data_IF_121090260636
#
_entry.id   IF_121090260636
#
_cell.length_a   1.000
_cell.length_b   1.000
_cell.length_c   1.000
_cell.angle_alpha   90.00
_cell.angle_beta   90.00
_cell.angle_gamma   90.00
#
_symmetry.space_group_name_H-M   'P 1'
#
loop_
_entity.id
_entity.type
_entity.pdbx_description
1 polymer ?
#
# COMPACT_ATOMS: atom_id res chain seq x y z
N UNK A 1 3.02 12.99 -21.00
CA UNK A 1 1.76 13.46 -21.72
C UNK A 1 0.77 14.56 -21.35
N UNK A 2 0.48 15.44 -22.71
CA UNK A 2 -0.14 16.86 -22.60
C UNK A 2 -1.29 17.08 -21.73
N UNK A 3 -1.15 17.30 -20.53
CA UNK A 3 -2.33 17.29 -19.26
C UNK A 3 -3.01 18.90 -19.63
N UNK A 4 -3.99 18.49 -19.31
CA UNK A 4 -4.72 19.82 -19.19
C UNK A 4 -4.85 20.15 -17.48
N UNK A 5 -4.50 21.34 -16.77
CA UNK A 5 -4.54 21.48 -15.48
C UNK A 5 -6.04 22.19 -15.47
N UNK A 6 -6.59 21.48 -14.51
CA UNK A 6 -8.01 22.50 -13.55
C UNK A 6 -8.28 22.82 -12.63
N UNK A 7 -8.38 24.02 -12.81
CA UNK A 7 -8.77 25.10 -11.56
C UNK A 7 -9.92 25.04 -11.35
N UNK A 8 -10.35 24.46 -10.20
CA UNK A 8 -11.65 24.60 -9.88
C UNK A 8 -12.45 25.73 -9.27
N UNK A 9 -11.55 26.94 -8.69
CA UNK A 9 -11.55 27.98 -8.03
C UNK A 9 -12.52 29.42 -8.81
N UNK A 10 -12.24 28.97 -10.12
CA UNK A 10 -12.23 30.02 -11.44
C UNK A 10 -12.73 29.77 -12.56
N UNK A 11 -12.74 28.22 -12.42
CA UNK A 11 -13.07 27.23 -13.60
C UNK A 11 -12.50 27.55 -14.82
N UNK A 12 -11.25 27.78 -14.62
CA UNK A 12 -10.73 28.14 -15.74
C UNK A 12 -9.49 26.43 -15.84
N UNK A 13 -9.12 26.24 -17.40
CA UNK A 13 -7.96 25.28 -18.06
C UNK A 13 -7.11 25.58 -18.26
N UNK A 14 -6.09 24.98 -17.93
CA UNK A 14 -4.87 25.41 -18.63
C UNK A 14 -4.15 24.27 -18.91
N UNK A 15 -3.83 24.61 -20.57
CA UNK A 15 -2.86 23.47 -21.65
C UNK A 15 -1.28 24.17 -21.76
N UNK A 16 -0.35 23.55 -21.43
CA UNK A 16 0.43 24.56 -21.43
C UNK A 16 0.73 25.83 -20.77
N UNK A 17 0.90 26.38 -21.35
CA UNK A 17 1.04 28.10 -21.19
C UNK A 17 -0.06 29.27 -21.66
N UNK A 18 -0.69 28.14 -21.84
CA UNK A 18 -2.37 29.17 -22.53
C UNK A 18 -3.71 28.71 -21.03
N UNK A 19 -4.55 29.31 -20.82
CA UNK A 19 -5.59 29.73 -19.90
C UNK A 19 -6.91 29.49 -20.61
N UNK A 20 -8.07 29.05 -20.73
CA UNK A 20 -9.29 29.71 -20.49
C UNK A 20 -10.08 29.61 -19.72
N UNK A 21 -10.82 30.25 -19.82
CA UNK A 21 -12.04 30.35 -18.86
C UNK A 21 -12.96 29.66 -19.13
N UNK A 22 -14.02 28.70 -18.45
CA UNK A 22 -14.98 28.17 -18.57
C UNK A 22 -16.19 28.15 -17.95
N UNK A 23 -17.65 28.58 -18.31
CA UNK A 23 -18.70 28.11 -17.38
C UNK A 23 -18.35 26.37 -16.54
N UNK A 24 -19.30 26.84 -15.48
CA UNK A 24 -18.78 26.01 -14.33
C UNK A 24 -19.22 24.95 -15.35
N UNK A 25 -20.45 24.44 -16.07
CA UNK A 25 -20.70 23.11 -16.22
C UNK A 25 -20.15 22.83 -17.45
N UNK A 26 -19.58 23.67 -18.53
CA UNK A 26 -18.74 23.77 -19.24
C UNK A 26 -17.50 23.10 -18.93
N UNK A 27 -16.64 23.08 -17.43
CA UNK A 27 -15.94 23.03 -17.20
C UNK A 27 -16.07 21.60 -16.70
N UNK A 28 -17.50 21.24 -15.90
CA UNK A 28 -17.59 20.13 -15.07
C UNK A 28 -17.64 19.15 -16.38
N UNK A 29 -18.21 19.47 -18.02
CA UNK A 29 -18.07 18.34 -18.93
C UNK A 29 -17.00 17.95 -19.44
N UNK A 30 -16.02 18.83 -19.59
CA UNK A 30 -14.63 19.31 -20.16
C UNK A 30 -13.89 18.12 -19.01
N UNK A 31 -14.05 18.30 -18.11
CA UNK A 31 -13.35 17.32 -16.88
C UNK A 31 -13.67 16.00 -17.31
N UNK A 32 -14.96 15.98 -17.04
CA UNK A 32 -15.60 13.79 -16.98
C UNK A 32 -14.95 13.94 -18.03
N UNK A 33 -15.60 14.37 -19.62
CA UNK A 33 -14.91 14.26 -20.58
C UNK A 33 -13.26 13.73 -21.04
N UNK A 34 -12.10 14.47 -20.27
CA UNK A 34 -11.03 14.00 -20.05
C UNK A 34 -10.27 13.26 -19.12
N UNK A 35 -11.09 13.17 -17.97
CA UNK A 35 -10.52 11.62 -17.08
C UNK A 35 -11.15 10.48 -17.81
N UNK A 36 -12.07 10.40 -18.65
CA UNK A 36 -12.37 9.78 -19.52
C UNK A 36 -11.88 9.60 -20.74
N UNK A 37 -10.93 10.19 -20.99
CA UNK A 37 -10.46 10.57 -22.57
C UNK A 37 -9.94 8.99 -23.98
N UNK A 38 -10.65 9.15 -24.75
CA UNK A 38 -11.40 8.22 -25.53
C UNK A 38 -12.22 7.18 -25.46
N UNK A 39 -13.52 7.16 -24.59
CA UNK A 39 -14.29 6.54 -24.58
C UNK A 39 -15.52 7.17 -24.80
N UNK A 40 -16.32 6.90 -25.38
CA UNK A 40 -17.53 7.46 -25.94
C UNK A 40 -18.70 7.56 -25.06
N UNK A 41 -19.29 8.77 -24.89
CA UNK A 41 -20.77 8.47 -23.85
C UNK A 41 -22.25 8.97 -24.73
N UNK A 42 -23.06 8.62 -24.45
CA UNK A 42 -24.30 9.15 -24.67
C UNK A 42 -24.69 10.57 -24.03
N UNK A 43 -25.53 11.41 -24.83
CA UNK A 43 -25.94 12.20 -24.22
C UNK A 43 -26.99 11.66 -22.96
N UNK A 44 -27.17 10.84 -22.70
CA UNK A 44 -28.67 10.34 -20.99
C UNK A 44 -27.19 10.24 -20.46
N UNK A 45 -26.03 9.48 -20.47
CA UNK A 45 -25.05 9.47 -19.74
C UNK A 45 -24.40 11.11 -19.19
N UNK A 46 -24.03 11.95 -20.18
CA UNK A 46 -23.48 12.88 -20.21
C UNK A 46 -24.49 13.48 -19.12
N UNK A 47 -25.80 13.95 -19.17
CA UNK A 47 -26.84 15.03 -18.38
C UNK A 47 -26.53 13.70 -17.14
N UNK A 48 -26.71 12.90 -16.87
CA UNK A 48 -26.37 12.13 -15.53
C UNK A 48 -25.19 12.68 -14.40
N UNK A 49 -24.49 12.59 -15.56
CA UNK A 49 -23.12 12.96 -14.95
C UNK A 49 -22.48 14.47 -14.73
N UNK A 50 -23.10 15.16 -15.25
CA UNK A 50 -22.35 16.27 -15.36
C UNK A 50 -23.79 17.43 -14.96
N UNK A 51 -25.28 17.28 -15.21
CA UNK A 51 -26.27 17.45 -14.45
C UNK A 51 -27.00 16.60 -13.68
N UNK A 52 -26.48 16.27 -12.25
CA UNK A 52 -27.54 15.62 -11.78
C UNK A 52 -28.41 16.37 -10.78
N UNK A 53 -29.50 16.09 -10.98
CA UNK A 53 -31.15 16.54 -10.43
C UNK A 53 -31.40 17.80 -10.92
N UNK A 54 -30.89 18.27 -12.05
CA UNK A 54 -31.37 19.19 -13.07
C UNK A 54 -32.52 19.10 -13.88
N UNK A 55 -32.62 17.86 -14.59
CA UNK A 55 -33.16 16.93 -15.77
C UNK A 55 -33.48 18.05 -17.63
N UNK A 56 -32.51 18.41 -17.76
CA UNK A 56 -32.41 19.41 -18.63
C UNK A 56 -32.15 18.44 -20.00
N UNK A 57 -32.62 18.73 -21.01
CA UNK A 57 -33.18 18.02 -22.34
C UNK A 57 -31.78 17.48 -22.62
N UNK A 58 -31.78 16.89 -23.68
CA UNK A 58 -30.48 16.43 -24.60
C UNK A 58 -29.68 17.69 -25.27
N UNK A 59 -30.72 18.01 -25.65
CA UNK A 59 -30.15 20.00 -26.13
C UNK A 59 -29.32 20.38 -25.85
N UNK A 60 -28.97 20.64 -24.47
CA UNK A 60 -28.17 21.12 -23.14
C UNK A 60 -26.61 20.46 -23.68
N UNK A 61 -26.70 19.54 -23.74
CA UNK A 61 -25.24 18.50 -23.82
C UNK A 61 -24.91 19.21 -25.42
N UNK A 62 -25.61 19.40 -26.58
CA UNK A 62 -24.77 19.87 -27.67
C UNK A 62 -24.60 21.08 -27.85
N UNK A 63 -25.58 22.06 -26.82
CA UNK A 63 -24.96 23.46 -26.56
C UNK A 63 -23.63 23.75 -26.00
N UNK A 64 -23.27 22.76 -24.93
CA UNK A 64 -21.91 23.14 -24.04
C UNK A 64 -20.92 22.66 -25.03
N UNK A 65 -20.94 21.40 -25.58
CA UNK A 65 -20.43 20.51 -26.48
C UNK A 65 -19.92 21.60 -27.33
N UNK A 66 -21.07 22.42 -28.38
CA UNK A 66 -20.59 23.23 -28.97
C UNK A 66 -19.83 24.53 -28.36
N UNK A 67 -20.18 25.09 -27.59
CA UNK A 67 -19.37 25.94 -27.29
C UNK A 67 -18.13 25.35 -26.33
N UNK A 68 -17.54 24.43 -25.63
CA UNK A 68 -16.67 23.69 -25.64
C UNK A 68 -15.52 23.69 -27.34
N UNK A 69 -15.95 23.06 -27.97
CA UNK A 69 -15.46 22.99 -29.52
C UNK A 69 -14.99 24.66 -29.81
N UNK A 70 -16.00 25.95 -29.28
CA UNK A 70 -15.36 27.27 -29.70
C UNK A 70 -14.11 27.78 -29.02
N UNK A 71 -14.22 27.16 -27.28
CA UNK A 71 -13.37 27.27 -26.88
C UNK A 71 -12.14 26.91 -26.96
N UNK A 72 -12.16 25.31 -27.10
CA UNK A 72 -10.85 24.64 -27.59
C UNK A 72 -10.36 24.69 -28.93
N UNK A 73 -10.98 25.41 -29.85
CA UNK A 73 -10.16 25.81 -31.20
C UNK A 73 -8.76 26.11 -31.15
N UNK A 74 -8.50 26.67 -29.81
CA UNK A 74 -6.94 26.96 -30.37
C UNK A 74 -6.01 25.82 -29.40
N UNK A 75 -6.44 24.77 -29.30
CA UNK A 75 -6.03 23.56 -28.96
C UNK A 75 -6.24 22.23 -30.06
N UNK A 76 -7.04 22.49 -31.28
CA UNK A 76 -8.14 21.85 -31.85
C UNK A 76 -6.70 20.67 -32.70
N UNK A 77 -5.48 21.02 -32.50
CA UNK A 77 -4.58 20.22 -32.66
C UNK A 77 -3.78 18.87 -32.05
N UNK A 78 -4.19 18.84 -30.87
CA UNK A 78 -4.13 18.16 -29.75
C UNK A 78 -5.42 17.80 -28.74
N UNK A 79 -6.61 18.35 -28.79
CA UNK A 79 -7.44 18.15 -27.94
C UNK A 79 -8.53 17.98 -29.18
N UNK A 80 -9.24 16.98 -29.02
CA UNK A 80 -10.78 16.89 -30.30
C UNK A 80 -11.48 15.76 -29.50
N UNK A 81 -12.84 17.17 -29.14
CA UNK A 81 -14.31 17.04 -29.10
C UNK A 81 -14.83 16.37 -30.45
N UNK A 82 -14.89 15.10 -30.34
CA UNK A 82 -15.77 14.38 -31.59
C UNK A 82 -17.09 13.81 -31.02
N UNK A 83 -17.74 14.28 -32.28
CA UNK A 83 -19.33 13.54 -32.37
C UNK A 83 -19.18 12.22 -33.20
N UNK A 84 -19.41 10.89 -32.29
CA UNK A 84 -19.95 9.68 -32.48
C UNK A 84 -21.22 9.49 -33.18
N UNK A 85 -21.03 9.27 -34.60
CA UNK A 85 -22.38 9.48 -34.90
C UNK A 85 -23.37 8.09 -34.40
N UNK A 86 -24.44 8.46 -33.59
CA UNK A 86 -25.68 7.94 -33.13
C UNK A 86 -25.07 6.95 -31.85
N UNK A 87 -23.92 7.23 -31.58
CA UNK A 87 -23.22 7.11 -29.83
C UNK A 87 -23.90 8.14 -29.15
N UNK A 88 -23.27 9.59 -29.18
CA UNK A 88 -22.62 10.85 -28.80
C UNK A 88 -21.36 11.32 -28.71
N UNK A 89 -20.80 11.55 -27.91
CA UNK A 89 -19.43 12.59 -27.85
C UNK A 89 -18.23 11.92 -27.16
N UNK A 90 -17.07 11.68 -27.86
CA UNK A 90 -15.81 11.63 -26.98
C UNK A 90 -14.98 12.61 -26.84
N UNK A 91 -13.99 12.91 -26.30
CA UNK A 91 -12.62 13.54 -25.99
C UNK A 91 -11.42 12.42 -26.23
N UNK A 92 -10.82 13.00 -27.28
CA UNK A 92 -9.47 12.65 -27.79
C UNK A 92 -8.26 13.05 -27.78
N UNK A 93 -7.34 12.92 -26.85
CA UNK A 93 -6.16 13.69 -26.96
C UNK A 93 -4.79 12.90 -28.18
N UNK A 94 -4.52 14.39 -29.05
CA UNK A 94 -3.53 13.85 -30.26
C UNK A 94 -2.76 13.89 -28.96
N UNK A 95 -1.96 12.67 -28.72
CA UNK A 95 -0.46 12.24 -28.06
C UNK A 95 0.00 13.94 -29.24
N UNK A 96 1.18 14.28 -28.63
CA UNK A 96 2.29 15.01 -29.44
C UNK A 96 3.56 14.38 -29.46
N UNK A 97 3.84 14.23 -30.37
CA UNK A 97 4.66 13.73 -30.87
C UNK A 97 6.14 13.52 -29.54
N UNK A 98 6.13 12.10 -28.65
CA UNK A 98 6.72 12.03 -27.87
C UNK A 98 8.08 12.36 -27.64
N UNK A 99 8.24 13.86 -27.33
CA UNK A 99 9.80 13.79 -26.73
C UNK A 99 10.47 12.98 -26.41
N UNK A 100 11.34 12.04 -26.68
CA UNK A 100 11.58 10.68 -26.06
C UNK A 100 12.29 11.61 -24.85
N UNK A 101 11.93 11.61 -23.62
CA UNK A 101 12.67 11.66 -22.53
C UNK A 101 13.94 11.51 -22.41
N UNK A 102 15.21 12.11 -22.77
CA UNK A 102 16.08 10.64 -22.52
C UNK A 102 16.49 9.93 -21.65
N UNK A 103 15.95 10.29 -20.24
CA UNK A 103 15.98 9.51 -19.11
C UNK A 103 15.23 8.37 -18.65
N UNK A 104 14.01 8.46 -19.85
CA UNK A 104 13.37 7.12 -19.79
C UNK A 104 13.89 6.20 -20.62
N UNK A 105 14.74 6.44 -21.21
CA UNK A 105 15.92 5.06 -22.10
C UNK A 105 16.89 5.43 -21.64
N UNK A 106 17.36 5.44 -20.67
CA UNK A 106 18.84 5.89 -19.98
C UNK A 106 18.62 4.38 -18.76
N UNK A 107 18.82 2.68 -19.20
CA UNK A 107 18.97 1.93 -18.31
C UNK A 107 19.73 2.09 -17.24
N UNK A 108 21.05 2.72 -17.60
CA UNK A 108 21.64 3.49 -16.44
C UNK A 108 20.84 3.66 -15.31
N UNK A 109 20.38 5.13 -16.01
CA UNK A 109 19.83 5.92 -14.78
C UNK A 109 18.76 5.57 -14.14
N UNK A 110 17.63 4.47 -14.88
CA UNK A 110 16.57 3.67 -14.42
C UNK A 110 17.03 2.92 -13.39
N UNK A 111 18.05 1.93 -13.87
CA UNK A 111 18.85 1.11 -12.75
C UNK A 111 18.99 1.91 -11.23
N UNK A 112 20.02 2.66 -11.34
CA UNK A 112 19.98 3.51 -9.80
C UNK A 112 18.82 3.86 -9.27
N UNK A 113 17.66 4.58 -10.05
CA UNK A 113 16.36 4.90 -9.03
C UNK A 113 15.99 3.67 -8.49
N UNK A 114 15.73 2.51 -9.10
CA UNK A 114 15.47 1.09 -8.48
C UNK A 114 16.71 0.92 -7.36
N UNK A 115 17.96 0.99 -7.32
CA UNK A 115 18.77 0.57 -6.03
C UNK A 115 18.40 1.80 -5.34
N UNK A 116 17.82 3.04 -5.73
CA UNK A 116 17.53 3.94 -4.54
C UNK A 116 16.46 3.62 -3.69
N UNK A 117 15.27 3.00 -4.42
CA UNK A 117 14.04 2.91 -3.73
C UNK A 117 14.52 1.52 -3.09
N UNK A 118 15.12 0.60 -3.69
CA UNK A 118 15.52 -0.78 -2.40
C UNK A 118 16.05 -0.01 -1.20
N UNK A 119 16.51 0.80 -1.61
CA UNK A 119 17.62 1.41 -0.48
C UNK A 119 16.50 2.25 0.70
N UNK A 120 15.58 2.85 0.04
CA UNK A 120 14.57 3.41 1.13
C UNK A 120 13.62 2.34 1.75
N UNK A 121 13.28 1.34 0.31
CA UNK A 121 12.89 0.38 1.24
C UNK A 121 12.77 -0.92 2.51
N UNK A 122 14.63 -0.80 2.10
CA UNK A 122 15.29 -1.53 3.49
C UNK A 122 14.99 -0.53 4.29
N UNK A 123 15.12 0.72 4.31
CA UNK A 123 15.19 1.91 5.67
C UNK A 123 13.81 1.96 6.50
N UNK A 124 13.00 1.72 5.42
CA UNK A 124 11.57 1.68 6.02
C UNK A 124 10.87 3.13 5.90
N UNK A 125 11.74 3.70 4.46
CA UNK A 125 11.41 5.42 4.36
C UNK A 125 10.26 5.57 2.65
N UNK A 126 9.05 4.11 3.24
CA UNK A 126 8.01 4.35 2.34
C UNK A 126 7.61 5.82 1.73
N UNK A 127 7.65 6.91 2.58
CA UNK A 127 7.46 8.06 2.74
C UNK A 127 8.18 8.89 1.15
N UNK A 128 9.58 8.67 1.37
CA UNK A 128 10.24 9.05 0.54
C UNK A 128 9.78 8.21 -1.01
N UNK A 129 10.00 7.10 -1.10
CA UNK A 129 9.47 6.89 -1.99
C UNK A 129 8.21 6.75 -2.78
N UNK A 130 7.45 7.11 -2.04
CA UNK A 130 6.44 7.86 -2.49
C UNK A 130 6.29 9.22 -3.18
N UNK A 131 7.17 9.83 -2.41
CA UNK A 131 7.95 10.98 -3.07
C UNK A 131 7.94 11.02 -4.40
N UNK A 132 8.71 9.98 -4.28
CA UNK A 132 9.76 9.72 -5.73
C UNK A 132 8.95 9.51 -6.90
N UNK A 133 8.03 8.31 -6.51
CA UNK A 133 6.69 8.04 -6.97
C UNK A 133 6.23 8.77 -7.92
N UNK A 134 5.45 9.84 -7.37
CA UNK A 134 4.64 10.68 -7.75
C UNK A 134 5.39 11.78 -8.61
N UNK A 135 6.44 11.92 -8.29
CA UNK A 135 7.24 12.49 -9.50
C UNK A 135 7.98 12.02 -10.71
N UNK A 136 7.46 10.76 -10.79
CA UNK A 136 8.42 9.86 -11.64
C UNK A 136 7.73 10.50 -13.33
N UNK A 137 7.14 11.23 -13.52
CA UNK A 137 7.09 11.82 -14.69
C UNK A 137 7.56 12.93 -14.81
N UNK A 138 7.97 13.81 -13.62
CA UNK A 138 8.47 15.33 -13.68
C UNK A 138 10.14 14.77 -13.57
N UNK A 139 10.34 13.72 -13.26
CA UNK A 139 11.66 13.07 -13.22
C UNK A 139 12.34 12.67 -14.70
N UNK A 140 11.16 11.98 -15.48
CA UNK A 140 11.74 11.01 -16.38
C UNK A 140 11.90 9.22 -16.30
N UNK A 141 11.34 9.26 -15.01
CA UNK A 141 11.74 7.90 -14.47
C UNK A 141 10.66 6.67 -14.69
N UNK A 142 10.87 5.84 -14.70
CA UNK A 142 9.49 4.47 -14.30
C UNK A 142 10.20 4.16 -13.00
N UNK A 143 9.26 3.73 -12.21
CA UNK A 143 8.79 2.76 -11.04
C UNK A 143 8.70 1.29 -11.85
N UNK A 144 9.10 0.41 -11.27
CA UNK A 144 9.37 -1.19 -11.74
C UNK A 144 7.97 -1.62 -10.92
N UNK A 145 7.54 -2.74 -11.38
CA UNK A 145 6.42 -3.22 -10.98
C UNK A 145 6.60 -3.69 -9.40
N UNK A 146 7.15 -4.77 -9.24
CA UNK A 146 7.80 -5.03 -7.31
C UNK A 146 7.99 -3.43 -6.59
N UNK A 147 8.32 -2.81 -7.10
CA UNK A 147 8.12 -1.11 -6.45
C UNK A 147 6.72 -0.54 -6.20
N UNK A 148 6.38 -0.71 -7.56
CA UNK A 148 4.77 -0.44 -7.18
C UNK A 148 3.92 -1.32 -6.17
N UNK A 149 3.74 -2.44 -5.93
CA UNK A 149 3.27 -3.56 -5.64
C UNK A 149 3.87 -3.33 -4.30
N UNK A 150 4.61 -3.01 -3.81
CA UNK A 150 5.16 -2.37 -2.32
C UNK A 150 4.40 -1.03 -2.02
N UNK A 151 4.65 -0.10 -3.14
CA UNK A 151 3.85 1.30 -2.48
C UNK A 151 2.60 1.49 -2.46
N UNK A 152 1.46 0.65 -3.10
CA UNK A 152 0.34 0.18 -3.23
C UNK A 152 0.39 -0.89 -2.05
N UNK A 153 1.08 -1.65 -1.19
CA UNK A 153 0.73 -2.10 -0.36
C UNK A 153 0.78 -1.10 1.17
N UNK A 154 2.45 -0.47 1.09
CA UNK A 154 2.33 0.56 2.27
C UNK A 154 0.97 1.37 2.62
N UNK A 155 0.42 1.66 1.29
CA UNK A 155 -0.97 2.59 1.19
C UNK A 155 -1.89 1.75 1.29
N UNK A 156 -1.94 0.42 2.18
CA UNK A 156 -3.17 -0.49 2.15
C UNK A 156 -4.13 0.06 0.73
N UNK A 157 -3.85 -0.61 0.20
CA UNK A 157 -4.45 -0.18 -1.23
C UNK A 157 -5.21 -0.91 -1.84
N UNK A 158 -5.84 -2.09 -1.14
CA UNK A 158 -6.01 -3.56 -1.49
C UNK A 158 -7.49 -3.42 -2.59
N UNK A 159 -7.73 -2.19 -2.62
CA UNK A 159 -8.81 -2.65 -4.10
C UNK A 159 -8.06 -2.43 -5.85
N UNK A 160 -7.02 -2.02 -5.72
CA UNK A 160 -5.62 -1.67 -6.79
C UNK A 160 -5.01 -3.43 -6.48
N UNK A 161 -5.10 -4.02 -5.65
CA UNK A 161 -4.77 -5.30 -5.37
C UNK A 161 -6.02 -6.76 -5.87
N UNK A 162 -6.95 -6.05 -5.76
CA UNK A 162 -8.26 -7.29 -6.53
C UNK A 162 -8.47 -6.60 -7.46
N UNK A 163 -8.26 -5.24 -8.17
CA UNK A 163 -8.72 -5.43 -9.25
C UNK A 163 -7.96 -4.60 -10.85
N UNK A 164 -6.95 -4.50 -10.18
CA UNK A 164 -5.73 -3.71 -11.05
C UNK A 164 -5.39 -4.92 -12.30
N UNK A 165 -5.57 -4.26 -13.33
CA UNK A 165 -4.68 -5.66 -14.38
C UNK A 165 -3.48 -5.12 -14.37
N UNK A 166 -2.42 -4.46 -13.98
CA UNK A 166 -1.36 -4.07 -13.65
C UNK A 166 -0.06 -5.13 -13.42
N UNK A 167 -0.51 -5.69 -12.42
CA UNK A 167 0.36 -7.43 -12.30
C UNK A 167 -0.64 -8.96 -12.52
N UNK A 168 0.07 -9.44 -12.36
CA UNK A 168 -0.18 -11.35 -12.47
C UNK A 168 -0.94 -11.59 -11.31
N UNK A 169 -1.90 -11.74 -10.66
CA UNK A 169 -2.83 -12.64 -9.51
C UNK A 169 -1.78 -13.53 -8.95
N UNK A 170 -0.38 -13.91 -9.08
CA UNK A 170 0.33 -14.80 -8.91
C UNK A 170 1.62 -13.62 -7.92
N UNK A 171 1.86 -12.42 -8.41
CA UNK A 171 2.73 -11.58 -7.93
C UNK A 171 2.17 -11.22 -7.30
N UNK A 172 0.38 -10.83 -6.98
CA UNK A 172 -0.28 -9.77 -6.02
C UNK A 172 -0.38 -11.24 -4.83
N UNK A 173 -0.19 -12.42 -4.65
CA UNK A 173 -0.12 -12.92 -3.65
C UNK A 173 0.69 -12.71 -2.78
N UNK A 174 1.55 -12.39 -2.94
CA UNK A 174 2.46 -12.73 -1.45
C UNK A 174 2.13 -11.33 -0.75
N UNK A 175 1.58 -10.03 -1.34
CA UNK A 175 1.10 -9.11 -0.70
C UNK A 175 -0.20 -8.76 -0.30
N UNK A 176 -0.92 -9.94 -0.71
CA UNK A 176 -2.25 -10.17 -0.15
C UNK A 176 -1.96 -11.30 1.10
N UNK A 177 -1.28 -12.11 1.37
CA UNK A 177 -0.50 -12.98 2.18
C UNK A 177 -0.33 -12.26 3.50
N UNK A 178 0.42 -10.84 3.05
CA UNK A 178 0.88 -10.06 4.39
C UNK A 178 -0.16 -9.36 4.35
N UNK A 179 -1.11 -8.64 3.92
CA UNK A 179 -2.25 -8.06 4.33
C UNK A 179 -3.23 -9.05 5.30
N UNK A 180 -3.71 -9.94 4.41
CA UNK A 180 -4.21 -11.01 5.46
C UNK A 180 -3.67 -11.24 6.84
N UNK A 181 -2.18 -11.45 7.14
CA UNK A 181 -1.94 -11.94 8.42
C UNK A 181 -1.79 -10.55 9.17
N UNK A 182 -1.59 -9.37 8.44
CA UNK A 182 -1.41 -8.07 9.32
C UNK A 182 -3.30 -7.27 9.48
N UNK A 183 -3.85 -7.31 8.91
CA UNK A 183 -5.15 -6.87 9.53
C UNK A 183 -6.21 -8.03 10.15
N UNK A 184 -6.52 -9.17 9.63
CA UNK A 184 -7.44 -10.26 10.36
C UNK A 184 -6.82 -11.49 11.07
N UNK A 185 -7.03 -11.46 12.22
CA UNK A 185 -6.61 -12.15 13.51
C UNK A 185 -7.77 -13.80 13.32
N UNK A 186 -7.00 -14.39 12.11
CA UNK A 186 -7.74 -15.33 12.17
C UNK A 186 -6.09 -16.51 11.60
N UNK A 187 -5.70 -16.76 13.09
CA UNK A 187 -3.96 -17.64 12.63
C UNK A 187 -4.03 -18.89 12.22
N UNK A 188 -5.06 -19.72 12.79
CA UNK A 188 -5.15 -21.10 12.07
C UNK A 188 -5.82 -21.11 10.12
N UNK A 189 -6.05 -20.40 9.40
CA UNK A 189 -7.02 -19.75 8.01
C UNK A 189 -5.45 -18.95 7.49
N UNK A 190 -5.11 -17.94 8.48
CA UNK A 190 -3.91 -17.62 7.69
C UNK A 190 -2.45 -18.45 7.69
N UNK A 191 -2.11 -19.11 8.99
CA UNK A 191 -1.33 -20.47 8.39
C UNK A 191 -1.58 -21.20 7.62
N UNK A 192 -2.73 -21.57 7.15
CA UNK A 192 -2.92 -22.23 6.38
C UNK A 192 -2.74 -22.28 4.94
N UNK A 193 -3.28 -21.12 4.99
CA UNK A 193 -2.82 -20.11 3.42
C UNK A 193 -0.99 -19.91 2.80
N UNK A 194 -0.63 -19.52 4.28
CA UNK A 194 0.79 -19.52 3.95
C UNK A 194 1.68 -20.96 3.98
N UNK A 195 1.45 -21.98 4.31
CA UNK A 195 1.67 -23.84 4.37
C UNK A 195 1.22 -23.95 2.72
N UNK A 196 0.21 -23.44 1.94
CA UNK A 196 -0.63 -23.70 0.68
C UNK A 196 0.44 -23.00 -0.33
N UNK A 197 0.71 -22.03 0.15
CA UNK A 197 1.45 -20.96 -0.57
C UNK A 197 2.87 -21.48 -1.15
N UNK A 198 3.44 -21.74 0.30
CA UNK A 198 5.11 -22.50 -0.11
C UNK A 198 4.89 -23.63 -0.63
N UNK A 199 4.07 -25.08 0.14
CA UNK A 199 4.09 -26.46 -0.73
C UNK A 199 3.91 -26.13 -2.85
N UNK A 200 2.80 -25.05 -3.18
CA UNK A 200 2.82 -25.37 -4.15
C UNK A 200 3.92 -24.41 -5.37
N UNK A 201 4.41 -24.00 -4.41
CA UNK A 201 5.69 -23.05 -4.82
C UNK A 201 5.19 -22.33 -5.99
N UNK A 202 4.21 -21.38 -6.10
CA UNK A 202 3.31 -20.39 -6.95
C UNK A 202 4.04 -19.30 -6.86
N UNK A 203 4.58 -18.39 -5.71
CA UNK A 203 5.13 -17.79 -5.32
C UNK A 203 6.33 -17.27 -6.59
N UNK A 204 7.10 -16.20 -7.05
CA UNK A 204 8.32 -16.02 -7.86
C UNK A 204 9.30 -16.19 -6.36
N UNK A 205 10.59 -16.52 -7.00
CA UNK A 205 11.70 -17.46 -6.08
C UNK A 205 11.92 -16.43 -4.84
N UNK A 206 11.95 -15.12 -4.93
CA UNK A 206 12.33 -14.00 -3.33
C UNK A 206 11.42 -14.29 -2.68
N UNK A 207 10.02 -13.91 -3.10
CA UNK A 207 8.78 -14.00 -2.53
C UNK A 207 8.41 -15.38 -1.88
N UNK A 208 9.05 -16.58 -2.28
CA UNK A 208 8.28 -17.53 -1.97
C UNK A 208 10.11 -17.91 -0.75
N UNK A 209 11.00 -17.57 -0.99
CA UNK A 209 11.98 -17.91 0.46
C UNK A 209 11.79 -17.03 1.62
N UNK A 210 10.97 -15.61 0.89
CA UNK A 210 10.82 -14.60 2.27
C UNK A 210 9.61 -14.90 2.81
N UNK A 211 8.53 -15.71 2.30
CA UNK A 211 7.71 -16.36 3.30
C UNK A 211 7.75 -17.56 3.76
N UNK A 212 9.05 -18.22 3.20
CA UNK A 212 9.33 -19.54 3.80
C UNK A 212 9.91 -19.11 4.93
N UNK A 213 11.16 -18.66 5.30
CA UNK A 213 12.37 -18.41 6.13
C UNK A 213 11.82 -16.76 7.21
N UNK A 214 10.97 -16.03 6.66
CA UNK A 214 10.65 -14.83 7.43
C UNK A 214 9.25 -14.68 7.92
N UNK A 215 8.22 -14.72 6.73
CA UNK A 215 6.91 -14.51 6.87
C UNK A 215 6.26 -14.98 7.55
N UNK A 216 6.66 -16.28 7.55
CA UNK A 216 5.86 -17.39 8.20
C UNK A 216 6.06 -17.58 9.66
N UNK A 217 7.29 -16.73 10.46
CA UNK A 217 7.67 -16.93 11.97
C UNK A 217 6.69 -16.14 12.44
N UNK A 218 6.14 -16.61 13.59
CA UNK A 218 5.83 -15.87 14.59
C UNK A 218 3.74 -16.91 14.73
N UNK A 219 3.65 -17.12 13.08
CA UNK A 219 2.38 -17.77 12.56
C UNK A 219 1.66 -19.11 13.15
N UNK A 220 3.23 -19.80 13.92
CA UNK A 220 3.24 -21.15 14.38
C UNK A 220 2.60 -20.84 16.01
N UNK A 221 3.49 -20.17 16.30
CA UNK A 221 3.24 -19.69 17.80
C UNK A 221 1.58 -19.09 18.07
N UNK A 222 1.22 -18.42 17.10
CA UNK A 222 -0.06 -17.42 17.00
C UNK A 222 -1.26 -18.99 17.12
N UNK A 223 -0.53 -20.32 16.86
CA UNK A 223 -1.52 -21.16 16.70
C UNK A 223 -1.19 -22.40 17.84
N UNK A 224 -0.32 -21.72 18.93
CA UNK A 224 0.25 -22.95 20.10
C UNK A 224 1.34 -23.49 19.87
N UNK A 225 2.14 -23.56 18.31
CA UNK A 225 3.01 -24.51 18.17
C UNK A 225 4.18 -23.93 18.32
N UNK A 226 4.75 -23.45 19.76
CA UNK A 226 5.83 -22.02 20.06
C UNK A 226 7.05 -23.34 19.83
N UNK A 227 7.52 -24.30 20.54
CA UNK A 227 8.61 -25.18 19.92
C UNK A 227 8.71 -25.22 18.46
N UNK A 228 8.08 -25.58 17.31
CA UNK A 228 8.09 -25.20 16.45
C UNK A 228 8.34 -24.29 15.55
N UNK A 229 7.40 -23.13 16.04
CA UNK A 229 8.31 -21.76 15.63
C UNK A 229 9.96 -21.20 15.65
N UNK A 230 9.98 -22.10 17.25
CA UNK A 230 11.31 -21.52 17.95
C UNK A 230 12.63 -22.24 16.50
N UNK A 231 12.15 -23.63 16.57
CA UNK A 231 13.13 -24.42 15.37
C UNK A 231 13.32 -23.79 14.04
N UNK A 232 11.99 -22.96 13.12
CA UNK A 232 11.82 -21.96 12.36
C UNK A 232 12.77 -20.78 12.55
N UNK A 233 13.06 -20.44 13.86
CA UNK A 233 13.59 -19.05 14.00
C UNK A 233 15.25 -19.39 13.91
N UNK A 234 15.69 -20.77 14.57
CA UNK A 234 16.99 -20.95 14.32
C UNK A 234 17.26 -21.69 12.61
N UNK A 235 16.29 -21.94 11.99
CA UNK A 235 16.73 -21.96 10.73
C UNK A 235 17.07 -20.98 9.93
N UNK A 236 16.32 -19.74 10.41
CA UNK A 236 16.06 -18.54 9.45
C UNK A 236 17.61 -17.62 9.83
N UNK A 237 17.92 -18.17 11.30
CA UNK A 237 19.53 -17.53 11.43
C UNK A 237 20.33 -18.58 10.84
N UNK A 238 20.10 -19.43 10.79
CA UNK A 238 21.81 -20.26 9.95
C UNK A 238 21.33 -19.91 8.54
N UNK A 239 20.33 -19.36 7.93
CA UNK A 239 20.06 -19.24 6.63
C UNK A 239 20.76 -17.96 6.27
N UNK A 240 20.67 -17.10 7.59
CA UNK A 240 20.77 -15.56 6.51
C UNK A 240 22.36 -15.65 7.21
N UNK A 241 23.26 -16.37 8.26
CA UNK A 241 24.84 -16.70 8.36
C UNK A 241 25.26 -17.00 7.19
N UNK A 242 24.83 -18.11 6.05
CA UNK A 242 25.13 -18.40 4.51
C UNK A 242 25.34 -17.56 3.81
N UNK A 243 24.44 -16.08 3.94
CA UNK A 243 24.25 -15.18 2.86
C UNK A 243 25.41 -13.90 2.54
N UNK A 244 26.33 -13.92 3.39
CA UNK A 244 27.27 -13.32 3.91
C UNK A 244 27.08 -11.41 3.31
N UNK A 245 26.73 -11.38 4.25
CA UNK A 245 25.89 -9.72 4.27
C UNK A 245 25.29 -9.38 3.54
N UNK A 246 25.18 -10.21 2.51
CA UNK A 246 23.73 -9.07 1.80
C UNK A 246 22.35 -8.60 2.56
N UNK A 247 22.48 -9.34 3.73
CA UNK A 247 20.90 -9.23 4.30
C UNK A 247 20.98 -8.39 5.49
N UNK A 248 22.02 -7.58 5.88
CA UNK A 248 22.00 -7.20 7.50
C UNK A 248 20.93 -7.29 8.05
N UNK A 249 19.82 -5.96 7.50
CA UNK A 249 18.43 -6.04 7.65
C UNK A 249 17.62 -6.89 8.12
N UNK A 250 17.77 -8.50 7.81
CA UNK A 250 16.73 -9.14 8.26
C UNK A 250 17.07 -10.03 9.81
N UNK A 251 18.62 -9.74 10.10
CA UNK A 251 18.68 -10.09 11.64
C UNK A 251 17.89 -9.61 12.09
N UNK A 252 17.47 -8.52 12.38
CA UNK A 252 16.54 -7.46 13.28
C UNK A 252 15.00 -8.27 13.17
N UNK A 253 14.48 -8.29 11.73
CA UNK A 253 13.14 -9.01 11.54
C UNK A 253 13.06 -10.57 12.37
N UNK A 254 14.33 -11.05 12.51
CA UNK A 254 14.02 -12.71 12.89
C UNK A 254 14.10 -12.15 14.35
N UNK A 255 14.95 -11.33 15.15
CA UNK A 255 14.85 -11.43 16.42
C UNK A 255 13.63 -10.51 16.96
N UNK A 256 12.97 -9.64 16.09
CA UNK A 256 11.65 -9.44 16.33
C UNK A 256 10.40 -10.58 16.51
N UNK A 257 10.55 -11.14 15.45
CA UNK A 257 9.97 -12.60 15.91
C UNK A 257 10.30 -14.06 16.96
N UNK A 258 11.37 -13.82 17.24
CA UNK A 258 11.89 -14.54 18.38
C UNK A 258 11.44 -13.64 20.09
N UNK A 259 11.15 -12.64 19.83
CA UNK A 259 10.81 -11.67 20.82
C UNK A 259 9.30 -12.16 21.00
N UNK A 260 8.60 -12.08 19.72
CA UNK A 260 7.05 -12.21 19.97
C UNK A 260 6.69 -13.19 20.35
N UNK A 261 7.35 -14.80 19.78
CA UNK A 261 7.54 -15.84 20.24
C UNK A 261 7.27 -15.97 21.65
N UNK A 262 8.52 -15.55 22.04
CA UNK A 262 8.58 -15.36 23.75
C UNK A 262 7.75 -15.12 24.07
N UNK A 263 7.46 -13.74 24.21
CA UNK A 263 5.99 -13.01 24.59
C UNK A 263 4.72 -13.68 24.01
N UNK A 264 4.58 -14.60 23.57
CA UNK A 264 3.29 -15.73 23.08
C UNK A 264 3.58 -16.31 24.41
N UNK A 265 4.76 -17.34 24.28
CA UNK A 265 4.86 -18.02 25.07
C UNK A 265 4.54 -17.95 27.02
N UNK A 266 4.57 -16.28 27.29
CA UNK A 266 4.74 -15.95 28.68
C UNK A 266 5.97 -16.82 29.03
N UNK A 267 7.06 -16.67 28.25
CA UNK A 267 8.73 -16.36 28.53
C UNK A 267 9.22 -15.05 28.70
N UNK A 268 9.09 -14.09 30.07
CA UNK A 268 9.56 -13.19 30.37
C UNK A 268 10.83 -13.47 30.02
N UNK A 269 11.79 -14.02 30.84
CA UNK A 269 13.48 -13.10 30.43
C UNK A 269 14.13 -13.48 29.33
N UNK A 270 13.61 -14.43 28.02
CA UNK A 270 13.98 -14.91 26.75
C UNK A 270 13.09 -13.39 26.19
N UNK A 271 12.38 -13.28 26.32
CA UNK A 271 11.79 -11.98 25.64
C UNK A 271 12.24 -10.79 26.17
N UNK A 272 13.11 -10.49 27.40
CA UNK A 272 13.96 -9.45 27.73
C UNK A 272 15.30 -9.44 27.38
N UNK A 273 15.91 -10.56 27.18
CA UNK A 273 17.01 -11.28 26.47
C UNK A 273 17.24 -10.20 24.59
N UNK A 274 16.29 -10.79 24.35
CA UNK A 274 15.75 -10.55 22.43
C UNK A 274 15.66 -9.28 22.73
N UNK A 275 14.76 -8.22 23.70
CA UNK A 275 14.93 -6.92 23.67
C UNK A 275 16.00 -5.89 24.04
N UNK A 276 17.00 -6.73 24.60
CA UNK A 276 18.07 -5.76 24.37
C UNK A 276 19.18 -6.14 23.02
N UNK A 277 18.88 -7.39 22.64
CA UNK A 277 19.93 -7.52 21.76
C UNK A 277 19.33 -6.63 20.87
N UNK A 278 17.97 -6.58 19.93
CA UNK A 278 17.35 -5.69 19.16
C UNK A 278 17.81 -4.26 19.47
N UNK A 279 17.79 -3.52 20.54
CA UNK A 279 18.49 -1.92 20.77
C UNK A 279 19.77 -2.08 20.72
N UNK A 280 20.46 -2.97 20.27
CA UNK A 280 21.95 -3.03 20.05
C UNK A 280 22.10 -2.67 18.90
N UNK A 281 21.40 -4.20 18.14
CA UNK A 281 20.99 -4.00 16.10
C UNK A 281 20.40 -2.53 15.69
N UNK A 282 19.58 -2.21 16.46
CA UNK A 282 18.57 -0.80 16.18
C UNK A 282 19.16 0.12 16.11
N UNK A 283 20.56 0.62 17.32
CA UNK A 283 21.58 1.64 17.51
C UNK A 283 22.40 1.38 16.36
N UNK A 284 22.53 0.58 15.54
CA UNK A 284 24.07 0.34 14.73
C UNK A 284 23.17 1.17 13.04
N UNK A 285 22.05 -0.14 13.33
CA UNK A 285 21.23 0.05 12.02
C UNK A 285 19.64 0.77 12.27
N UNK A 286 19.52 2.20 12.16
CA UNK A 286 18.02 2.08 13.00
C UNK A 286 16.70 2.73 11.57
N UNK A 287 16.37 0.84 11.08
CA UNK A 287 15.56 0.66 10.34
C UNK A 287 13.73 1.11 11.01
N UNK A 288 13.47 1.96 10.05
CA UNK A 288 12.05 2.88 10.71
C UNK A 288 10.64 1.53 10.91
N UNK A 289 10.92 0.80 9.88
CA UNK A 289 9.69 -0.56 10.16
C UNK A 289 10.36 -1.59 11.26
N UNK A 290 11.17 -1.63 11.83
CA UNK A 290 12.00 -2.47 12.80
C UNK A 290 11.89 -1.83 14.21
N UNK A 291 11.95 -0.42 13.94
CA UNK A 291 12.15 -0.07 15.32
C UNK A 291 10.06 0.46 15.52
N UNK A 292 10.05 0.37 14.61
CA UNK A 292 8.02 0.88 14.94
C UNK A 292 7.50 -0.86 15.47
N UNK A 293 7.99 -1.66 14.87
CA UNK A 293 8.01 -3.23 15.21
C UNK A 293 8.25 -3.44 16.93
N UNK A 294 9.70 -3.38 17.21
CA UNK A 294 10.46 -3.42 18.34
C UNK A 294 9.29 -2.50 19.47
N UNK A 295 8.80 -1.00 19.07
CA UNK A 295 8.31 -0.71 20.30
C UNK A 295 6.92 -0.64 20.60
N UNK A 296 5.97 -1.34 19.47
CA UNK A 296 5.28 -2.19 19.70
C UNK A 296 5.11 -3.83 20.87
N UNK A 297 6.33 -4.62 20.38
CA UNK A 297 6.46 -5.41 21.17
C UNK A 297 6.92 -5.21 22.57
N UNK A 298 7.98 -4.09 22.78
CA UNK A 298 8.67 -3.63 24.07
C UNK A 298 7.50 -3.17 25.02
N UNK A 299 6.76 -2.77 24.54
CA UNK A 299 5.04 -2.02 25.15
C UNK A 299 4.56 -3.34 25.99
N UNK A 300 4.43 -4.41 24.83
CA UNK A 300 3.82 -5.62 25.76
C UNK A 300 5.01 -6.35 26.65
N UNK A 301 5.68 -6.22 26.60
CA UNK A 301 6.84 -7.16 27.68
C UNK A 301 6.94 -5.76 28.45
N UNK A 302 6.61 -4.31 28.54
CA UNK A 302 6.81 -3.71 29.52
C UNK A 302 5.37 -3.90 30.68
N UNK A 303 4.09 -3.99 30.01
CA UNK A 303 3.05 -4.36 30.45
C UNK A 303 3.27 -5.49 31.09
N UNK A 304 3.81 -6.23 30.91
CA UNK A 304 3.82 -7.78 31.55
C UNK A 304 4.53 -7.45 32.63
N UNK A 305 5.78 -6.67 32.93
CA UNK A 305 6.84 -6.67 33.91
C UNK A 305 5.92 -5.51 35.12
N UNK A 306 4.56 -5.34 34.60
CA UNK A 306 4.03 -3.88 35.59
C UNK A 306 4.78 -2.80 35.40
N UNK A 307 5.17 -2.44 34.26
CA UNK A 307 5.96 -0.85 34.22
C UNK A 307 5.04 -0.02 32.97
N UNK A 308 3.63 0.01 33.48
CA UNK A 308 2.50 0.62 32.69
C UNK A 308 2.78 2.04 31.94
N UNK A 309 3.28 2.87 32.91
CA UNK A 309 3.48 4.04 31.99
C UNK A 309 4.56 3.98 30.98
N UNK A 310 5.84 3.18 31.28
CA UNK A 310 7.14 3.26 30.58
C UNK A 310 6.45 2.10 29.03
N UNK A 311 5.22 1.44 29.09
CA UNK A 311 4.78 0.48 28.03
C UNK A 311 4.32 1.52 27.09
N UNK A 312 3.21 2.65 27.70
CA UNK A 312 2.35 3.51 27.00
C UNK A 312 3.30 4.42 26.02
N UNK A 313 3.98 4.84 26.57
CA UNK A 313 5.41 5.39 25.61
C UNK A 313 6.27 4.83 24.97
N UNK A 314 5.93 3.70 24.83
CA UNK A 314 6.99 2.35 24.02
C UNK A 314 5.96 2.54 22.44
N UNK A 315 4.24 2.38 23.20
CA UNK A 315 3.30 1.92 22.05
C UNK A 315 3.17 3.62 21.02
N UNK A 316 3.57 4.47 21.84
CA UNK A 316 3.08 5.56 21.10
C UNK A 316 4.17 6.05 20.48
N UNK A 317 5.32 5.84 20.86
CA UNK A 317 6.64 5.99 20.18
C UNK A 317 6.47 5.30 18.80
N UNK A 318 6.51 4.11 18.63
CA UNK A 318 5.99 2.70 17.79
C UNK A 318 5.31 3.57 16.55
N UNK A 319 3.99 4.06 17.26
CA UNK A 319 2.99 4.68 16.36
C UNK A 319 3.71 5.72 15.49
N UNK A 320 4.53 6.63 16.34
CA UNK A 320 4.86 7.96 15.53
C UNK A 320 5.60 7.13 14.73
N UNK A 321 6.72 6.51 14.72
CA UNK A 321 7.69 6.38 13.94
C UNK A 321 7.44 5.49 12.54
N UNK A 322 5.82 4.72 13.14
CA UNK A 322 5.42 4.28 11.97
C UNK A 322 4.94 5.36 11.29
N UNK A 323 3.86 6.43 11.57
CA UNK A 323 3.35 7.50 11.13
C UNK A 323 4.52 8.06 9.84
N UNK A 324 5.47 8.26 10.71
CA UNK A 324 6.64 8.85 9.97
C UNK A 324 6.93 8.20 8.42
N UNK A 325 7.32 6.82 8.92
CA UNK A 325 7.35 5.91 7.86
C UNK A 325 6.27 5.31 6.69
N UNK A 326 5.31 6.19 7.04
CA UNK A 326 3.93 6.24 6.12
C UNK A 326 3.50 4.31 5.51
N UNK A 327 3.89 3.50 6.61
CA UNK A 327 3.51 2.46 6.06
C UNK A 327 2.30 1.85 7.02
N UNK A 328 1.06 2.31 6.46
CA UNK A 328 -0.43 1.77 6.99
C UNK A 328 -0.09 0.22 7.28
N UNK A 329 -0.04 -0.77 6.50
CA UNK A 329 0.12 -2.25 7.15
C UNK A 329 0.85 -2.05 8.63
N UNK A 330 1.82 -1.47 8.85
CA UNK A 330 2.80 -1.59 9.85
C UNK A 330 1.73 -0.88 11.24
N UNK A 331 1.06 -0.15 10.93
CA UNK A 331 0.54 0.91 11.97
C UNK A 331 -0.51 -0.16 12.38
N UNK A 332 -1.28 -1.03 11.22
CA UNK A 332 -2.62 -1.50 11.35
C UNK A 332 -2.29 -2.56 12.45
N UNK A 333 -1.03 -3.30 11.82
CA UNK A 333 -0.12 -4.41 12.46
C UNK A 333 0.10 -4.23 13.88
N UNK A 334 0.54 -3.16 14.33
CA UNK A 334 0.96 -2.83 15.37
C UNK A 334 -0.46 -2.26 16.72
N UNK A 335 -1.48 -1.57 15.90
CA UNK A 335 -2.58 -1.85 16.95
C UNK A 335 -3.57 -2.78 16.56
N UNK A 336 -3.42 -3.57 15.97
CA UNK A 336 -4.28 -5.13 16.17
C UNK A 336 -3.73 -5.98 16.81
N UNK A 337 -2.46 -6.33 16.97
CA UNK A 337 -1.66 -7.13 17.57
C UNK A 337 -1.62 -6.16 19.30
N UNK A 338 -1.73 -5.13 19.57
CA UNK A 338 -1.99 -4.54 21.14
C UNK A 338 -3.28 -4.46 21.53
N UNK A 339 -4.22 -4.82 20.49
CA UNK A 339 -5.58 -5.05 20.97
C UNK A 339 -5.60 -6.16 21.21
N UNK A 340 -4.95 -7.00 20.58
CA UNK A 340 -5.18 -8.41 20.68
C UNK A 340 -4.26 -8.63 22.11
N UNK A 341 -3.10 -8.65 22.45
CA UNK A 341 -2.56 -8.67 23.69
C UNK A 341 -3.35 -8.24 24.69
N UNK A 342 -4.43 -7.20 24.49
CA UNK A 342 -4.79 -6.51 25.64
C UNK A 342 -5.81 -7.16 25.65
N UNK A 343 -6.54 -7.87 24.58
CA UNK A 343 -7.87 -9.10 25.28
C UNK A 343 -7.35 -10.21 25.71
N UNK A 344 -6.11 -10.83 25.36
CA UNK A 344 -6.25 -12.35 25.42
C UNK A 344 -5.03 -12.42 27.22
N UNK A 345 -4.12 -11.27 27.06
CA UNK A 345 -2.80 -11.54 28.10
C UNK A 345 -2.62 -10.21 29.12
N UNK A 346 -3.43 -9.26 28.92
CA UNK A 346 -3.88 -8.33 29.96
C UNK A 346 -4.55 -7.23 29.88
N UNK A 347 -5.24 -7.29 30.97
CA UNK A 347 -6.37 -6.42 30.82
C UNK A 347 -6.41 -4.97 31.14
N UNK A 348 -6.30 -3.80 30.40
CA UNK A 348 -6.36 -2.55 30.40
C UNK A 348 -7.49 -1.75 29.69
N UNK A 349 -8.54 -1.78 30.27
CA UNK A 349 -9.95 -1.37 29.22
C UNK A 349 -9.59 0.20 29.34
N UNK A 350 -9.25 1.28 29.78
CA UNK A 350 -8.65 2.61 29.11
C UNK A 350 -7.81 2.54 27.56
N UNK A 351 -6.72 1.84 28.11
CA UNK A 351 -5.56 1.31 27.01
C UNK A 351 -6.23 0.62 25.69
N UNK A 352 -7.21 0.05 25.79
CA UNK A 352 -8.09 -0.83 24.98
C UNK A 352 -9.10 -0.17 24.12
N UNK A 353 -9.41 0.37 24.69
CA UNK A 353 -10.69 1.68 24.53
C UNK A 353 -9.52 2.50 23.35
N UNK A 354 -8.34 2.79 24.04
CA UNK A 354 -7.41 4.04 23.05
C UNK A 354 -7.59 3.27 21.83
N UNK A 355 -6.96 1.82 21.85
CA UNK A 355 -6.35 1.65 20.35
C UNK A 355 -7.58 0.82 19.54
N UNK A 356 -8.40 0.45 20.69
CA UNK A 356 -10.02 0.20 19.95
C UNK A 356 -10.17 1.34 18.35
N UNK A 357 -10.32 2.70 19.38
CA UNK A 357 -10.93 3.72 18.39
C UNK A 357 -10.00 4.07 17.33
N UNK A 358 -8.97 4.06 17.24
CA UNK A 358 -8.07 3.92 16.21
C UNK A 358 -7.65 2.59 15.28
N UNK A 359 -8.24 1.59 15.76
CA UNK A 359 -8.74 0.75 14.48
C UNK A 359 -10.12 0.89 13.73
N UNK A 360 -10.85 1.06 14.81
CA UNK A 360 -11.93 1.81 14.08
C UNK A 360 -11.71 2.93 12.96
N UNK A 361 -10.93 3.90 13.09
CA UNK A 361 -10.68 4.97 12.31
C UNK A 361 -9.80 4.43 11.21
N UNK A 362 -8.66 3.49 11.20
CA UNK A 362 -8.10 2.90 9.94
C UNK A 362 -9.33 2.31 9.14
N UNK A 363 -10.31 1.53 10.14
CA UNK A 363 -10.71 0.67 9.22
C UNK A 363 -12.29 1.49 8.12
N UNK A 364 -12.26 2.47 8.88
CA UNK A 364 -13.18 3.78 8.12
C UNK A 364 -12.70 4.15 7.17
N UNK A 365 -11.19 4.75 7.07
CA UNK A 365 -10.74 5.00 5.82
C UNK A 365 -9.93 4.22 5.01
N UNK A 366 -9.70 3.00 5.27
CA UNK A 366 -9.21 1.93 4.53
C UNK A 366 -9.96 0.71 4.13
N UNK A 367 -11.63 0.41 4.85
CA UNK A 367 -12.38 -0.48 4.39
C UNK A 367 -11.93 -2.25 5.01
N UNK A 368 -11.05 -1.72 5.91
CA UNK A 368 -10.21 -3.08 5.93
C UNK A 368 -11.53 -4.47 6.20
N UNK A 369 -12.19 -4.18 7.00
CA UNK A 369 -13.40 -5.03 7.12
C UNK A 369 -13.75 -5.58 5.92
N UNK A 370 -14.61 -4.40 4.80
CA UNK A 370 -15.14 -4.86 3.81
C UNK A 370 -14.20 -5.50 2.79
N UNK A 371 -13.07 -5.38 3.19
CA UNK A 371 -12.14 -6.46 2.25
C UNK A 371 -11.55 -7.53 2.39
N UNK A 372 -12.37 -8.00 3.66
CA UNK A 372 -11.61 -9.61 4.23
C UNK A 372 -11.88 -10.55 2.84
N UNK A 373 -13.19 -10.63 3.68
CA UNK A 373 -14.15 -11.32 2.26
C UNK A 373 -13.60 -11.63 0.98
N UNK A 374 -13.48 -10.39 0.16
CA UNK A 374 -12.88 -10.60 -1.07
C UNK A 374 -11.37 -10.76 -1.40
N UNK A 375 -10.48 -10.48 -0.51
CA UNK A 375 -9.32 -10.38 -0.09
C UNK A 375 -8.82 -12.30 -0.11
N UNK A 376 -9.56 -12.53 1.08
CA UNK A 376 -9.63 -14.74 1.08
C UNK A 376 -10.29 -15.47 -0.08
N UNK A 377 -11.19 -14.79 -0.94
CA UNK A 377 -11.52 -15.13 -2.07
C UNK A 377 -10.59 -15.12 -3.20
N UNK A 378 -9.73 -14.18 -3.22
CA UNK A 378 -8.88 -14.13 -4.17
C UNK A 378 -7.09 -14.53 -3.76
N UNK A 379 -6.74 -15.05 -2.79
CA UNK A 379 -6.11 -15.83 -2.23
C UNK A 379 -6.38 -17.12 -2.72
N UNK A 380 -7.44 -17.69 -2.28
CA UNK A 380 -8.32 -19.14 -2.05
C UNK A 380 -8.55 -19.43 -4.03
N UNK A 381 -8.61 -18.53 -4.86
CA UNK A 381 -8.87 -18.70 -6.28
C UNK A 381 -7.30 -19.00 -6.76
N UNK A 382 -6.10 -18.08 -6.17
CA UNK A 382 -4.94 -18.21 -7.06
C UNK A 382 -4.31 -19.43 -6.12
N UNK A 383 -4.10 -19.74 -5.14
CA UNK A 383 -4.27 -20.95 -4.80
C UNK A 383 -4.46 -21.98 -5.31
N UNK A 384 -5.50 -22.20 -5.90
CA UNK A 384 -6.99 -23.21 -6.14
C UNK A 384 -6.28 -23.21 -8.02
N UNK A 385 -5.28 -22.59 -8.34
CA UNK A 385 -5.56 -22.60 -9.78
C UNK A 385 -3.52 -23.31 -10.13
N UNK A 386 -3.16 -23.95 -9.14
CA UNK A 386 -2.22 -24.35 -8.63
C UNK A 386 -2.41 -26.07 -8.82
#
# INVERSE_FOLDING_TARGET
>A
MAYLDFHPNDYSVTYKSDTISLLAKEYALLQFLYRHAGQTFTREQLLDRVWPMEYPGERTVDDHVYRLRKKLKRWSGQIRLATVRGLGYSLTMKEAPELAIPSLTDSGLQKQIWQLMDTYQMLGQSKSMLVLANQQELLGVNIDSPHLMFLRFVQADLDWFLHSPEAEDRDKLYWLLASYSTYYKEPQKCLNYFEQAIESKILPDQEHRELEVLNILGLYADNGRIEEDLRRVQKAYRFIERLEGELDGFNVHIALAEMYIHLVAGDIPEAERCSKWIEDMLAAAPYLREICTYHGLKGRLLMLLGRRPEAVTAFEHGLAVGEEAHNMPLLVKSVVGTLDFLKKAYQDSPLQRKFQARYDEFDRIYRLSAYKQPVEQMIERILSSV
#
